data_IF_944729020366
#
_entry.id   IF_944729020366
#
_cell.length_a   1.000
_cell.length_b   1.000
_cell.length_c   1.000
_cell.angle_alpha   90.00
_cell.angle_beta   90.00
_cell.angle_gamma   90.00
#
_symmetry.space_group_name_H-M   'P 1'
#
loop_
_entity.id
_entity.type
_entity.pdbx_description
1 polymer ?
#
# COMPACT_ATOMS: atom_id res chain seq x y z
N UNK A 1 -15.52 -62.24 -23.99
CA UNK A 1 -14.78 -61.92 -24.95
C UNK A 1 -14.73 -60.82 -25.72
N UNK A 2 -13.96 -60.12 -25.71
CA UNK A 2 -13.19 -58.92 -26.49
C UNK A 2 -14.27 -57.52 -26.78
N UNK A 3 -13.91 -56.40 -26.58
CA UNK A 3 -12.91 -55.30 -27.27
C UNK A 3 -13.04 -54.35 -26.26
N UNK A 4 -11.83 -53.99 -25.31
CA UNK A 4 -10.77 -53.31 -26.65
C UNK A 4 -11.04 -51.72 -27.56
N UNK A 5 -11.12 -50.74 -26.49
CA UNK A 5 -10.45 -49.91 -27.13
C UNK A 5 -10.21 -48.54 -26.80
N UNK A 6 -9.25 -47.72 -26.69
CA UNK A 6 -8.48 -46.77 -25.32
C UNK A 6 -8.86 -45.02 -25.97
N UNK A 7 -9.30 -44.30 -25.48
CA UNK A 7 -9.23 -42.39 -25.64
C UNK A 7 -8.32 -42.26 -24.80
N UNK A 8 -6.89 -42.05 -25.62
CA UNK A 8 -6.32 -40.49 -25.27
C UNK A 8 -6.47 -39.07 -25.59
N UNK A 9 -6.36 -38.66 -24.62
CA UNK A 9 -6.10 -37.22 -24.99
C UNK A 9 -6.00 -36.34 -23.25
N UNK A 10 -4.83 -36.23 -22.60
CA UNK A 10 -4.35 -35.44 -23.10
C UNK A 10 -4.63 -33.46 -22.89
N UNK A 11 -4.14 -32.98 -21.94
CA UNK A 11 -4.09 -31.43 -21.97
C UNK A 11 -4.95 -30.43 -22.38
N UNK A 12 -6.14 -30.50 -21.12
CA UNK A 12 -6.52 -29.04 -21.58
C UNK A 12 -5.83 -28.29 -20.97
N UNK A 13 -4.66 -27.29 -21.35
CA UNK A 13 -4.23 -26.19 -21.45
C UNK A 13 -5.52 -24.78 -20.77
N UNK A 14 -5.01 -24.35 -19.66
CA UNK A 14 -5.03 -22.83 -19.67
C UNK A 14 -6.09 -22.07 -20.80
N UNK A 15 -7.51 -21.52 -20.49
CA UNK A 15 -7.77 -20.28 -20.42
C UNK A 15 -9.29 -19.65 -20.12
N UNK A 16 -9.05 -19.33 -18.82
CA UNK A 16 -10.04 -18.14 -18.34
C UNK A 16 -9.94 -17.66 -17.45
N UNK A 17 -8.80 -16.76 -16.84
CA UNK A 17 -9.48 -15.55 -16.27
C UNK A 17 -9.37 -15.90 -14.80
N UNK A 18 -8.46 -16.15 -14.18
CA UNK A 18 -8.57 -15.59 -12.85
C UNK A 18 -8.67 -13.93 -12.68
N UNK A 19 -10.02 -13.64 -12.53
CA UNK A 19 -10.25 -12.24 -11.81
C UNK A 19 -9.87 -12.35 -10.49
N UNK A 20 -8.70 -11.67 -10.23
CA UNK A 20 -8.63 -11.78 -8.72
C UNK A 20 -9.60 -10.49 -8.26
N UNK A 21 -10.79 -10.86 -8.08
CA UNK A 21 -11.28 -9.98 -7.25
C UNK A 21 -10.74 -9.90 -5.73
N UNK A 22 -9.51 -9.17 -4.92
CA UNK A 22 -9.07 -9.10 -3.83
C UNK A 22 -10.65 -9.12 -2.96
N UNK A 23 -10.66 -10.46 -2.37
CA UNK A 23 -11.13 -10.09 -0.99
C UNK A 23 -10.56 -9.87 0.02
N UNK A 24 -10.73 -9.46 0.77
CA UNK A 24 -11.59 -10.29 2.12
C UNK A 24 -13.05 -9.22 2.57
N UNK A 25 -13.76 -10.49 2.95
CA UNK A 25 -14.86 -10.47 3.82
C UNK A 25 -14.49 -9.94 5.34
N UNK A 26 -15.32 -8.77 5.00
CA UNK A 26 -16.04 -8.51 6.79
C UNK A 26 -17.15 -8.53 6.57
N UNK A 27 -17.70 -10.20 7.40
CA UNK A 27 -18.60 -11.00 7.57
C UNK A 27 -18.60 -10.55 9.17
N UNK A 28 -20.06 -10.15 9.89
CA UNK A 28 -20.01 -10.59 11.15
C UNK A 28 -20.71 -9.24 11.86
N UNK A 29 -22.20 -9.32 12.25
CA UNK A 29 -22.75 -9.10 13.26
C UNK A 29 -22.88 -7.88 14.01
N UNK A 30 -24.59 -7.11 13.85
CA UNK A 30 -25.08 -6.20 14.79
C UNK A 30 -24.17 -6.00 16.48
N UNK A 31 -23.09 -5.54 16.67
CA UNK A 31 -22.76 -5.11 17.91
C UNK A 31 -21.96 -3.48 17.59
N UNK A 32 -21.94 -2.54 18.38
CA UNK A 32 -20.75 -1.38 18.64
C UNK A 32 -19.53 -1.78 18.63
N UNK A 33 -18.99 -1.31 17.07
CA UNK A 33 -17.98 -2.14 16.52
C UNK A 33 -16.55 -1.54 16.74
N UNK A 34 -15.80 -1.83 18.01
CA UNK A 34 -15.06 -1.43 19.28
C UNK A 34 -13.35 -2.16 18.38
N UNK A 35 -13.80 -3.47 17.26
CA UNK A 35 -13.05 -3.80 16.56
C UNK A 35 -12.77 -3.72 15.09
N UNK A 36 -12.53 -2.84 14.54
CA UNK A 36 -12.27 -3.04 13.25
C UNK A 36 -11.60 -3.75 12.50
N UNK A 37 -11.34 -4.66 11.82
CA UNK A 37 -10.17 -5.06 11.11
C UNK A 37 -8.79 -4.60 10.86
N UNK A 38 -7.66 -4.82 10.04
CA UNK A 38 -7.14 -4.29 9.72
C UNK A 38 -6.80 -3.25 8.12
N UNK A 39 -6.24 -2.34 8.63
CA UNK A 39 -6.73 -1.73 6.93
C UNK A 39 -7.88 -0.84 7.54
N UNK A 40 -8.84 -0.77 8.71
CA UNK A 40 -10.30 -0.06 8.23
C UNK A 40 -9.61 0.92 9.86
N UNK A 41 -10.11 2.15 10.23
CA UNK A 41 -10.39 2.79 11.41
C UNK A 41 -12.29 2.81 11.99
N UNK A 42 -12.59 3.44 12.76
CA UNK A 42 -13.72 3.59 13.22
C UNK A 42 -13.92 4.74 13.21
N UNK A 43 -15.18 5.25 12.70
CA UNK A 43 -16.06 6.33 12.39
C UNK A 43 -16.96 6.14 13.32
N UNK A 44 -17.10 7.30 14.36
CA UNK A 44 -18.25 7.25 15.05
C UNK A 44 -18.68 6.51 15.65
N UNK A 45 -18.04 5.24 16.01
CA UNK A 45 -18.14 4.04 17.05
C UNK A 45 -19.40 3.20 16.18
N UNK A 46 -19.68 3.53 15.21
CA UNK A 46 -20.96 2.90 14.30
C UNK A 46 -20.56 2.12 13.31
N UNK A 47 -19.66 2.99 12.34
CA UNK A 47 -18.89 2.01 11.06
C UNK A 47 -17.43 2.25 11.18
N UNK A 48 -17.00 0.87 10.42
CA UNK A 48 -15.67 1.16 10.40
C UNK A 48 -15.34 1.20 8.16
N UNK A 49 -14.70 2.11 8.61
CA UNK A 49 -14.22 2.92 7.46
C UNK A 49 -13.07 2.27 6.67
N UNK A 50 -13.09 2.51 5.83
CA UNK A 50 -11.77 2.16 5.13
C UNK A 50 -10.65 2.88 5.49
N UNK A 51 -8.74 2.97 5.74
CA UNK A 51 -8.04 3.47 5.75
C UNK A 51 -7.70 4.32 4.43
N UNK A 52 -8.02 6.00 5.12
CA UNK A 52 -7.50 6.53 3.78
C UNK A 52 -6.10 6.57 3.32
N UNK A 53 -6.15 7.01 1.88
CA UNK A 53 -4.67 7.04 1.24
C UNK A 53 -3.94 7.99 2.38
N UNK A 54 -2.72 7.93 2.32
CA UNK A 54 -1.91 8.61 3.35
C UNK A 54 -1.70 8.59 4.71
N UNK A 55 -2.84 7.93 5.11
CA UNK A 55 -2.61 7.19 6.34
C UNK A 55 -2.71 5.46 6.80
N UNK A 56 -2.53 5.27 7.63
CA UNK A 56 -2.06 4.01 8.82
C UNK A 56 -3.08 3.54 9.56
N UNK A 57 -3.81 2.29 9.29
CA UNK A 57 -4.94 2.15 10.13
C UNK A 57 -5.02 0.68 10.62
N UNK A 58 -4.14 0.01 11.66
CA UNK A 58 -4.37 -1.68 12.36
C UNK A 58 -5.50 -1.97 12.26
N UNK A 59 -6.62 -1.28 12.52
CA UNK A 59 -7.70 -1.93 13.36
C UNK A 59 -7.74 -1.41 14.41
N UNK A 60 -9.08 -0.87 15.11
CA UNK A 60 -9.58 -0.52 16.34
C UNK A 60 -9.17 0.37 16.82
N UNK A 61 -8.66 1.72 15.48
CA UNK A 61 -8.47 2.47 16.26
C UNK A 61 -9.08 3.43 15.83
N UNK A 62 -9.95 4.68 16.29
CA UNK A 62 -10.76 5.64 16.00
C UNK A 62 -10.42 6.67 15.32
N UNK A 63 -9.03 6.58 15.08
CA UNK A 63 -8.48 8.07 13.89
C UNK A 63 -7.57 7.05 13.01
N UNK A 64 -7.68 7.61 11.82
CA UNK A 64 -6.72 6.82 10.89
C UNK A 64 -4.95 8.08 11.08
N UNK A 65 -3.68 7.17 11.11
CA UNK A 65 -3.07 7.53 11.50
C UNK A 65 -1.74 7.75 10.67
N UNK A 66 -1.81 9.47 10.28
CA UNK A 66 -1.02 10.21 8.81
C UNK A 66 -0.01 9.52 9.01
N UNK A 67 0.95 8.64 7.91
CA UNK A 67 2.51 8.81 7.69
C UNK A 67 3.61 9.71 7.67
N UNK A 68 4.37 9.41 8.69
CA UNK A 68 5.18 10.66 8.86
C UNK A 68 5.81 11.06 7.81
N UNK A 69 6.67 12.25 7.36
CA UNK A 69 7.76 12.63 6.57
C UNK A 69 8.72 11.55 6.32
N UNK A 70 9.19 11.30 4.91
CA UNK A 70 9.98 10.38 4.19
C UNK A 70 8.70 9.15 4.27
N UNK A 71 7.65 8.74 4.53
CA UNK A 71 7.07 8.08 3.97
C UNK A 71 5.55 8.01 3.50
N UNK A 72 5.23 7.39 2.92
CA UNK A 72 3.83 7.84 1.81
C UNK A 72 2.77 6.44 1.65
N UNK A 73 2.09 6.78 1.35
CA UNK A 73 0.95 5.47 1.25
C UNK A 73 -0.04 5.95 -0.08
N UNK A 74 -0.16 5.44 -1.14
CA UNK A 74 -0.76 5.55 -2.10
C UNK A 74 -2.22 4.90 -2.02
N UNK A 75 -2.41 3.96 -1.40
CA UNK A 75 -3.30 3.03 -1.12
C UNK A 75 -4.45 2.92 -0.08
N UNK A 76 -5.62 3.22 -0.29
CA UNK A 76 -6.53 3.78 0.73
C UNK A 76 -6.64 1.67 1.55
N UNK A 77 -7.27 1.64 2.81
CA UNK A 77 -6.98 0.67 3.55
C UNK A 77 -5.51 -0.30 4.03
N UNK A 78 -4.55 0.73 4.16
CA UNK A 78 -3.28 0.27 4.59
C UNK A 78 -2.80 0.17 5.94
N UNK A 79 -2.65 -0.76 6.62
CA UNK A 79 -1.74 -1.08 7.88
C UNK A 79 -0.30 -0.30 8.26
N UNK A 80 0.29 -0.81 7.50
CA UNK A 80 1.76 0.49 7.11
C UNK A 80 2.08 1.58 6.09
N UNK A 81 3.07 2.34 6.16
CA UNK A 81 3.72 3.31 5.53
C UNK A 81 4.64 2.49 4.39
N UNK A 82 4.76 3.29 3.23
CA UNK A 82 5.39 2.89 2.32
C UNK A 82 6.69 4.05 2.75
N UNK A 83 8.16 3.45 2.76
CA UNK A 83 9.29 4.42 3.15
C UNK A 83 9.41 5.11 1.54
N UNK A 84 9.42 5.98 1.28
CA UNK A 84 10.46 6.95 -0.02
C UNK A 84 11.75 6.05 -0.55
N UNK A 85 11.71 6.00 -1.63
CA UNK A 85 13.14 5.90 -2.27
C UNK A 85 14.05 6.69 -1.88
N UNK A 86 15.46 6.53 -2.50
CA UNK A 86 16.38 7.10 -2.62
C UNK A 86 16.27 7.85 -4.10
N UNK A 87 16.45 9.46 -3.91
CA UNK A 87 15.63 10.25 -5.45
C UNK A 87 14.45 10.55 -4.75
N UNK A 88 13.83 10.44 -4.03
CA UNK A 88 12.51 10.69 -3.57
C UNK A 88 12.27 11.41 -1.93
N UNK A 89 11.90 12.14 -1.83
CA UNK A 89 11.24 13.01 -0.69
C UNK A 89 9.58 12.63 -0.32
N UNK A 90 9.23 12.85 0.92
CA UNK A 90 8.04 13.53 1.32
C UNK A 90 8.05 14.48 2.37
N UNK A 91 7.99 15.98 2.36
CA UNK A 91 7.81 16.77 2.98
C UNK A 91 6.72 17.20 3.94
N UNK A 92 5.37 16.17 3.54
CA UNK A 92 4.11 16.30 4.41
C UNK A 92 3.64 15.25 5.10
N UNK A 93 3.34 15.07 5.85
CA UNK A 93 2.93 13.85 6.77
C UNK A 93 1.08 13.79 5.89
N UNK A 94 1.24 12.28 5.59
CA UNK A 94 -0.34 12.15 5.06
C UNK A 94 -0.15 12.28 3.53
N UNK A 95 1.42 12.04 3.28
CA UNK A 95 1.60 11.89 1.92
C UNK A 95 1.44 10.68 1.08
N UNK A 96 0.46 11.13 -0.11
CA UNK A 96 -0.19 9.80 -1.08
C UNK A 96 0.82 9.62 -2.00
N UNK A 97 1.98 10.46 -2.64
CA UNK A 97 2.76 10.03 -3.35
C UNK A 97 3.85 10.58 -2.87
N UNK A 98 5.46 10.09 -2.85
CA UNK A 98 6.46 11.04 -2.85
C UNK A 98 6.95 11.61 -3.75
N UNK A 99 7.78 13.07 -3.68
CA UNK A 99 8.03 14.05 -4.33
C UNK A 99 9.43 13.76 -4.52
N UNK A 100 10.16 13.83 -6.24
CA UNK A 100 10.83 13.62 -6.57
C UNK A 100 12.15 14.38 -6.28
N UNK A 101 13.74 14.30 -6.10
CA UNK A 101 14.16 15.84 -5.43
C UNK A 101 14.44 16.67 -6.67
N UNK A 102 14.59 17.77 -7.04
CA UNK A 102 14.60 18.65 -7.36
C UNK A 102 16.26 18.60 -8.25
N UNK A 103 16.34 19.21 -9.01
CA UNK A 103 17.35 19.09 -9.88
C UNK A 103 18.55 19.78 -9.52
N UNK A 104 20.31 19.43 -9.64
CA UNK A 104 20.88 19.89 -8.00
C UNK A 104 20.84 19.11 -7.03
N UNK A 105 19.69 18.08 -6.41
CA UNK A 105 19.67 17.76 -4.78
C UNK A 105 19.51 16.12 -5.22
N UNK A 106 20.22 15.67 -4.34
CA UNK A 106 20.37 14.28 -4.24
C UNK A 106 19.48 13.31 -2.98
N UNK A 107 18.85 12.53 -2.94
CA UNK A 107 18.63 12.10 -2.03
C UNK A 107 18.93 10.21 -1.82
N UNK A 108 20.25 9.78 -1.06
CA UNK A 108 20.83 8.75 -1.20
C UNK A 108 20.40 7.18 -0.02
N UNK A 109 19.18 8.20 0.97
CA UNK A 109 18.62 7.21 1.97
C UNK A 109 17.54 7.07 1.78
N UNK A 110 16.60 5.71 1.98
CA UNK A 110 15.30 5.62 1.90
C UNK A 110 14.38 6.54 3.32
N UNK A 111 13.14 6.77 3.33
CA UNK A 111 12.17 7.43 4.68
C UNK A 111 12.67 9.06 5.00
N UNK A 112 13.06 9.93 3.77
CA UNK A 112 14.02 11.13 4.28
C UNK A 112 12.44 12.31 4.06
N UNK A 113 12.80 13.11 4.18
CA UNK A 113 11.67 14.17 4.43
C UNK A 113 12.33 15.38 3.44
N UNK A 114 13.63 15.17 2.98
CA UNK A 114 14.00 16.49 2.43
C UNK A 114 15.40 15.81 1.53
N UNK A 115 15.54 16.30 0.62
CA UNK A 115 17.09 16.67 -0.35
C UNK A 115 18.16 17.42 0.35
N UNK A 116 19.00 16.55 0.22
CA UNK A 116 20.63 17.14 0.23
C UNK A 116 21.02 17.59 -1.61
N UNK A 117 21.55 19.06 -1.09
CA UNK A 117 21.78 20.25 -2.23
C UNK A 117 22.94 19.17 -2.43
N UNK A 118 22.97 18.84 -3.91
CA UNK A 118 24.35 18.61 -5.04
C UNK A 118 25.26 19.68 -4.21
N UNK A 119 26.61 19.81 -4.13
CA UNK A 119 27.40 20.60 -4.16
C UNK A 119 27.56 21.55 -5.52
N UNK A 120 27.12 22.80 -5.65
CA UNK A 120 27.32 23.33 -6.80
C UNK A 120 28.54 23.58 -7.00
N UNK A 121 29.34 23.33 -8.30
CA UNK A 121 31.12 23.50 -8.15
C UNK A 121 31.95 22.92 -7.28
N UNK A 122 31.87 21.65 -6.92
CA UNK A 122 33.38 20.90 -6.59
C UNK A 122 33.82 20.98 -8.43
N UNK A 123 34.21 21.79 -9.05
CA UNK A 123 35.61 21.46 -9.62
C UNK A 123 36.72 21.73 -9.47
N UNK A 124 37.49 21.10 -8.25
CA UNK A 124 38.85 21.12 -7.63
C UNK A 124 39.90 21.28 -9.39
N UNK A 125 40.30 22.34 -9.97
CA UNK A 125 41.62 22.80 -10.59
C UNK A 125 42.50 22.94 -9.43
#
# INVERSE_FOLDING_TARGET
MFFATPLISAALMMLSSVTALPQPEAGGLMGRQSSCPSGSYQYNQTACVACPAGNTCNGGSDTPQPCDTGLYQPNTGSTSCMPTQPGFFTNQRGSTTPFACPAGSYQPYSRQAFCYGAPKGRFQQ
#
